data_IF_223404915864
#
_entry.id   IF_223404915864
#
_cell.length_a   1.000
_cell.length_b   1.000
_cell.length_c   1.000
_cell.angle_alpha   90.00
_cell.angle_beta   90.00
_cell.angle_gamma   90.00
#
_symmetry.space_group_name_H-M   'P 1'
#
loop_
_entity.id
_entity.type
_entity.pdbx_description
1 polymer ?
#
# COMPACT_ATOMS: atom_id res chain seq x y z
N UNK A 1 -7.45 -4.54 66.83
CA UNK A 1 -8.87 -5.27 66.38
C UNK A 1 -8.35 -4.70 64.94
N UNK A 2 -8.55 -5.94 63.71
CA UNK A 2 -8.91 -5.69 62.77
C UNK A 2 -9.99 -5.63 62.43
N UNK A 3 -11.05 -4.78 61.41
CA UNK A 3 -12.26 -5.12 61.13
C UNK A 3 -12.05 -5.66 59.93
N UNK A 4 -12.98 -6.98 60.03
CA UNK A 4 -13.09 -7.76 58.52
C UNK A 4 -13.45 -6.71 57.52
N UNK A 5 -12.81 -6.92 55.87
CA UNK A 5 -13.11 -6.56 55.17
C UNK A 5 -14.97 -7.16 55.16
N UNK A 6 -15.93 -6.43 54.59
CA UNK A 6 -17.25 -7.05 54.45
C UNK A 6 -17.31 -7.98 53.36
N UNK A 7 -17.92 -8.75 53.51
CA UNK A 7 -18.14 -10.04 52.51
C UNK A 7 -18.81 -9.21 51.09
N UNK A 8 -19.03 -8.61 50.83
CA UNK A 8 -19.63 -7.50 50.05
C UNK A 8 -18.51 -6.83 49.14
N UNK A 9 -17.63 -6.66 49.99
CA UNK A 9 -16.46 -5.98 48.93
C UNK A 9 -15.66 -7.48 48.52
N UNK A 10 -15.86 -8.33 49.23
CA UNK A 10 -14.66 -9.35 48.18
C UNK A 10 -15.79 -10.11 47.78
N UNK A 11 -16.70 -9.42 47.33
CA UNK A 11 -17.76 -10.18 46.01
C UNK A 11 -17.75 -8.86 45.00
N UNK A 12 -17.66 -8.16 45.28
CA UNK A 12 -17.38 -7.09 44.44
C UNK A 12 -15.71 -6.89 43.58
N UNK A 13 -14.84 -7.35 44.48
CA UNK A 13 -13.73 -7.61 43.68
C UNK A 13 -13.97 -8.75 43.09
N UNK A 14 -14.56 -10.11 43.34
CA UNK A 14 -14.01 -10.93 42.52
C UNK A 14 -15.12 -10.85 41.44
N UNK A 15 -16.51 -10.02 41.38
CA UNK A 15 -17.33 -10.02 40.51
C UNK A 15 -16.47 -8.72 39.45
N UNK A 16 -15.86 -7.69 39.61
CA UNK A 16 -15.01 -7.32 38.80
C UNK A 16 -13.41 -7.95 38.54
N UNK A 17 -12.95 -9.06 38.67
CA UNK A 17 -12.13 -9.60 38.66
C UNK A 17 -13.12 -10.81 37.46
N UNK A 18 -13.83 -11.67 37.67
CA UNK A 18 -14.70 -12.40 36.84
C UNK A 18 -14.90 -11.19 35.52
N UNK A 19 -15.50 -10.27 35.72
CA UNK A 19 -15.89 -9.26 34.58
C UNK A 19 -14.36 -8.71 33.20
N UNK A 20 -13.27 -8.82 34.15
CA UNK A 20 -12.10 -8.23 33.36
C UNK A 20 -11.00 -9.85 32.98
N UNK A 21 -11.76 -10.58 33.71
CA UNK A 21 -11.17 -11.96 32.70
C UNK A 21 -12.09 -12.18 31.65
N UNK A 22 -13.26 -12.15 31.43
CA UNK A 22 -14.20 -12.53 30.54
C UNK A 22 -13.67 -11.42 29.10
N UNK A 23 -13.31 -10.37 29.53
CA UNK A 23 -12.54 -9.83 28.28
C UNK A 23 -11.32 -10.20 27.27
N UNK A 24 -10.32 -10.24 28.55
CA UNK A 24 -9.09 -10.61 28.08
C UNK A 24 -9.75 -12.36 27.54
N UNK A 25 -10.43 -13.55 27.98
CA UNK A 25 -10.55 -14.79 27.18
C UNK A 25 -10.83 -14.42 25.51
N UNK A 26 -11.67 -13.22 25.25
CA UNK A 26 -12.38 -13.09 24.30
C UNK A 26 -11.09 -12.66 23.30
N UNK A 27 -9.75 -11.87 23.96
CA UNK A 27 -8.83 -11.70 22.65
C UNK A 27 -8.23 -13.21 22.60
N UNK A 28 -8.26 -13.86 23.64
CA UNK A 28 -7.48 -15.04 23.65
C UNK A 28 -8.15 -15.71 22.41
N UNK A 29 -9.74 -16.24 22.62
CA UNK A 29 -10.50 -16.72 21.67
C UNK A 29 -10.15 -16.55 20.09
N UNK A 30 -10.10 -14.87 19.54
CA UNK A 30 -9.99 -14.32 18.30
C UNK A 30 -8.66 -14.53 18.11
N UNK A 31 -7.49 -14.39 19.32
CA UNK A 31 -5.99 -14.96 18.82
C UNK A 31 -6.09 -16.09 17.92
N UNK A 32 -6.79 -17.23 18.61
CA UNK A 32 -6.60 -18.81 18.06
C UNK A 32 -7.54 -18.11 16.31
N UNK A 33 -8.57 -18.00 16.32
CA UNK A 33 -9.13 -17.83 15.29
C UNK A 33 -8.24 -16.95 13.97
N UNK A 34 -7.56 -15.77 14.27
CA UNK A 34 -6.46 -15.24 13.59
C UNK A 34 -5.35 -16.02 13.34
N UNK A 35 -4.81 -17.50 14.20
CA UNK A 35 -3.70 -17.69 13.70
C UNK A 35 -4.07 -18.74 12.66
N UNK A 36 -5.44 -19.32 12.91
CA UNK A 36 -5.91 -20.41 12.15
C UNK A 36 -6.23 -19.60 10.37
N UNK A 37 -6.63 -18.59 10.65
CA UNK A 37 -6.86 -17.31 9.12
C UNK A 37 -5.95 -17.47 8.56
N UNK A 38 -4.57 -16.67 9.50
CA UNK A 38 -3.46 -16.50 9.20
C UNK A 38 -3.06 -17.67 7.79
N UNK A 39 -3.29 -19.03 8.06
CA UNK A 39 -3.26 -20.13 7.51
C UNK A 39 -2.98 -20.39 6.03
N UNK A 40 -4.49 -19.78 5.93
CA UNK A 40 -5.27 -19.45 4.50
C UNK A 40 -5.69 -18.33 3.98
N UNK A 41 -4.74 -17.21 4.21
CA UNK A 41 -4.78 -16.01 3.71
C UNK A 41 -4.54 -15.72 2.57
N UNK A 42 -5.79 -15.74 1.39
CA UNK A 42 -4.80 -16.09 0.12
C UNK A 42 -5.07 -14.55 -1.13
N UNK A 43 -6.65 -13.93 -0.40
CA UNK A 43 -7.14 -13.22 -1.51
C UNK A 43 -6.54 -12.24 -1.14
N UNK A 44 -5.49 -11.36 -0.19
CA UNK A 44 -5.08 -10.08 -0.10
C UNK A 44 -4.09 -9.62 0.10
N UNK A 45 -3.54 -8.65 -0.51
CA UNK A 45 -1.86 -8.52 -0.22
C UNK A 45 -0.98 -8.23 0.83
N UNK A 46 -1.95 -8.91 1.88
CA UNK A 46 -1.11 -8.15 3.46
C UNK A 46 -0.11 -9.74 3.57
N UNK A 47 1.15 -9.44 4.30
CA UNK A 47 2.31 -10.06 4.09
C UNK A 47 1.96 -10.67 5.55
N UNK A 48 1.80 -11.95 5.53
CA UNK A 48 2.00 -12.67 7.25
C UNK A 48 2.52 -13.42 7.97
N UNK A 49 3.84 -12.96 7.53
CA UNK A 49 5.38 -13.33 7.94
C UNK A 49 6.23 -11.89 8.07
N UNK A 50 5.89 -11.61 8.98
CA UNK A 50 7.09 -10.24 9.22
C UNK A 50 7.38 -10.82 10.55
N UNK A 51 8.91 -9.80 10.43
CA UNK A 51 10.02 -9.78 10.62
C UNK A 51 10.21 -9.38 11.86
N UNK A 52 9.08 -8.57 13.07
CA UNK A 52 8.97 -7.57 13.57
C UNK A 52 9.15 -8.27 15.28
N UNK A 53 9.08 -9.39 15.37
CA UNK A 53 9.15 -10.07 16.86
C UNK A 53 10.51 -9.39 17.59
N UNK A 54 11.08 -9.55 17.08
CA UNK A 54 12.76 -8.72 17.69
C UNK A 54 12.54 -7.51 17.98
N UNK A 55 11.77 -6.60 17.07
CA UNK A 55 11.51 -5.46 17.09
C UNK A 55 10.40 -5.02 18.47
N UNK A 56 9.88 -5.86 18.65
CA UNK A 56 8.50 -5.79 20.34
C UNK A 56 8.76 -6.55 21.10
N UNK A 57 10.03 -7.10 21.12
CA UNK A 57 11.07 -7.51 22.38
C UNK A 57 12.19 -6.03 22.69
N UNK A 58 12.62 -5.65 22.24
CA UNK A 58 13.29 -4.41 21.94
C UNK A 58 12.76 -3.91 22.65
N UNK A 59 11.24 -3.09 21.59
CA UNK A 59 10.24 -2.05 22.59
C UNK A 59 10.05 -2.08 23.92
N UNK A 60 9.63 -3.62 23.73
CA UNK A 60 9.15 -3.70 25.58
C UNK A 60 10.53 -3.04 26.13
N UNK A 61 11.45 -4.35 26.10
CA UNK A 61 12.33 -4.02 26.92
C UNK A 61 13.66 -2.54 27.12
N UNK A 62 13.50 -2.06 26.36
CA UNK A 62 13.90 -0.37 26.59
C UNK A 62 12.94 0.52 26.94
N UNK A 63 11.15 0.31 27.38
CA UNK A 63 10.58 1.08 27.74
C UNK A 63 9.69 2.00 26.96
N UNK A 64 9.98 1.25 25.65
CA UNK A 64 9.12 2.41 24.78
C UNK A 64 7.74 2.64 24.27
N UNK A 65 7.17 1.13 25.49
CA UNK A 65 5.54 1.31 25.43
C UNK A 65 4.89 2.27 26.24
N UNK A 66 5.64 3.21 26.92
CA UNK A 66 5.42 4.12 27.50
C UNK A 66 5.49 5.55 26.97
N UNK A 67 6.41 5.50 26.11
CA UNK A 67 6.91 7.15 25.91
C UNK A 67 5.80 7.00 24.52
N UNK A 68 5.58 8.27 24.83
CA UNK A 68 4.74 8.84 23.52
C UNK A 68 5.41 9.85 22.21
N UNK A 69 5.37 9.23 21.43
CA UNK A 69 6.55 10.08 20.01
C UNK A 69 5.11 10.55 19.20
N UNK A 70 5.34 11.23 18.39
CA UNK A 70 4.87 11.84 17.59
C UNK A 70 5.42 13.15 16.32
N UNK A 71 5.11 12.66 15.43
CA UNK A 71 6.28 13.28 14.25
C UNK A 71 5.08 14.39 13.70
N UNK A 72 5.49 15.26 13.75
CA UNK A 72 4.40 16.34 13.18
C UNK A 72 5.48 17.59 12.32
N UNK A 73 4.82 17.98 11.28
CA UNK A 73 5.96 18.96 10.42
C UNK A 73 6.90 17.72 9.58
N UNK A 74 7.25 19.07 8.46
CA UNK A 74 8.21 18.40 7.67
C UNK A 74 8.91 17.02 7.91
N UNK A 75 9.42 16.20 7.78
CA UNK A 75 10.60 15.10 8.18
C UNK A 75 12.17 15.70 7.95
N UNK A 76 11.85 16.30 6.67
CA UNK A 76 13.38 16.85 6.11
C UNK A 76 13.62 18.46 7.42
N UNK A 77 13.40 18.65 7.91
CA UNK A 77 13.70 19.72 8.74
C UNK A 77 13.84 19.89 10.24
N UNK A 78 14.92 19.97 10.72
CA UNK A 78 15.31 19.88 12.10
C UNK A 78 13.96 20.33 13.31
N UNK A 79 13.88 19.91 13.92
CA UNK A 79 12.71 19.89 14.83
C UNK A 79 13.06 20.41 16.39
N UNK A 80 12.81 22.13 17.14
CA UNK A 80 13.26 22.03 18.24
C UNK A 80 12.70 21.09 19.55
N UNK A 81 12.07 20.05 19.15
CA UNK A 81 11.77 18.96 20.60
C UNK A 81 12.65 17.79 19.85
N UNK A 82 12.60 16.68 20.95
CA UNK A 82 13.19 15.11 20.98
C UNK A 82 12.27 14.28 20.32
N UNK A 83 10.80 14.26 20.85
CA UNK A 83 9.60 13.61 21.31
C UNK A 83 9.24 12.99 19.68
N UNK A 84 10.37 12.62 18.62
CA UNK A 84 9.97 12.02 17.54
C UNK A 84 10.71 11.14 17.12
N UNK A 85 10.20 10.68 16.18
CA UNK A 85 11.35 9.68 15.42
C UNK A 85 11.72 10.32 13.45
N UNK A 86 11.42 11.33 13.66
CA UNK A 86 11.65 11.77 12.20
C UNK A 86 13.20 11.95 11.26
N UNK A 87 13.78 11.54 12.58
CA UNK A 87 15.35 11.30 11.92
C UNK A 87 15.72 9.97 11.53
N UNK A 88 14.52 9.07 12.42
CA UNK A 88 14.83 7.54 11.33
C UNK A 88 13.58 7.86 10.01
N UNK A 89 13.05 8.48 9.93
CA UNK A 89 11.75 8.52 8.67
C UNK A 89 12.77 9.30 7.57
N UNK A 90 13.68 10.03 8.00
CA UNK A 90 14.77 10.67 6.93
C UNK A 90 15.32 9.74 5.97
N UNK A 91 16.10 8.71 7.06
CA UNK A 91 16.98 7.68 6.60
C UNK A 91 16.26 6.34 5.97
N UNK A 92 14.76 6.47 6.30
CA UNK A 92 13.62 5.52 5.38
C UNK A 92 13.52 6.55 4.03
N UNK A 93 13.18 7.44 4.13
CA UNK A 93 13.39 7.85 2.99
C UNK A 93 14.26 8.04 1.87
N UNK A 94 15.66 8.05 2.62
CA UNK A 94 17.08 8.32 1.56
C UNK A 94 17.23 6.71 1.67
N UNK A 95 16.78 5.94 2.43
CA UNK A 95 17.20 4.26 1.35
C UNK A 95 16.30 4.05 0.54
N UNK A 96 15.12 4.34 0.39
CA UNK A 96 14.23 4.22 -0.52
C UNK A 96 14.29 4.81 -1.84
N UNK A 97 14.09 6.08 -1.28
CA UNK A 97 14.25 6.77 -2.68
C UNK A 97 14.79 6.43 -4.16
N UNK A 98 16.39 5.81 -3.74
CA UNK A 98 17.32 5.94 -4.82
C UNK A 98 16.53 4.35 -5.52
N UNK A 99 15.59 3.60 -4.99
CA UNK A 99 15.28 2.05 -5.55
C UNK A 99 13.83 2.62 -5.97
N UNK A 100 13.19 3.70 -6.52
CA UNK A 100 12.22 4.20 -7.11
C UNK A 100 12.99 4.94 -8.01
N UNK A 101 14.52 5.46 -8.39
CA UNK A 101 14.84 6.28 -9.00
C UNK A 101 15.19 7.93 -9.19
N UNK A 102 14.76 8.05 -7.14
CA UNK A 102 14.70 9.58 -7.03
C UNK A 102 16.12 9.89 -6.70
N UNK A 103 16.82 10.53 -7.02
CA UNK A 103 18.02 11.41 -6.34
C UNK A 103 17.92 11.95 -4.98
N UNK A 104 19.00 12.30 -4.23
CA UNK A 104 18.70 12.42 -2.68
C UNK A 104 18.53 13.56 -2.69
N UNK A 105 18.82 14.30 -3.45
CA UNK A 105 19.16 15.70 -3.36
C UNK A 105 17.63 16.47 -3.95
N UNK A 106 16.93 15.66 -4.86
CA UNK A 106 15.85 15.88 -5.51
C UNK A 106 14.38 15.23 -4.98
N UNK A 107 14.37 14.48 -3.49
CA UNK A 107 13.26 13.70 -3.38
C UNK A 107 12.87 14.43 -2.21
N UNK A 108 11.43 14.83 -1.82
CA UNK A 108 11.63 14.69 -0.39
C UNK A 108 10.35 13.70 -0.18
N UNK A 109 9.47 12.67 0.76
CA UNK A 109 8.74 12.61 0.95
C UNK A 109 8.46 11.95 2.91
N UNK A 110 7.45 10.86 2.92
CA UNK A 110 7.06 10.79 4.53
C UNK A 110 6.81 9.44 4.69
N UNK A 111 6.65 8.96 5.53
CA UNK A 111 5.81 7.63 6.17
C UNK A 111 4.67 8.01 6.42
N UNK A 112 3.75 7.13 5.66
CA UNK A 112 2.46 7.13 5.87
C UNK A 112 1.52 6.96 6.44
N UNK A 113 0.10 6.65 6.83
CA UNK A 113 -0.56 5.71 7.46
C UNK A 113 -0.95 4.77 6.89
N UNK A 114 -1.22 4.58 5.19
CA UNK A 114 -1.34 3.60 4.42
C UNK A 114 -0.74 4.14 3.27
N UNK A 115 -0.97 3.19 2.15
CA UNK A 115 -0.98 3.80 0.92
C UNK A 115 -2.25 4.34 0.44
N UNK A 116 -3.39 4.31 0.73
CA UNK A 116 -4.08 5.61 0.88
C UNK A 116 -3.66 6.85 1.02
N UNK A 117 -3.34 6.25 2.35
CA UNK A 117 -2.89 8.24 2.67
C UNK A 117 -2.08 8.69 1.59
N UNK A 118 -0.71 7.80 1.12
CA UNK A 118 0.09 8.22 0.03
C UNK A 118 -0.46 8.55 -1.17
N UNK A 119 -1.15 7.44 -1.52
CA UNK A 119 -2.34 8.45 -3.01
C UNK A 119 -3.17 9.50 -2.35
N UNK A 120 -3.64 9.97 -1.23
CA UNK A 120 -4.13 11.26 -0.75
C UNK A 120 -2.78 12.49 -1.14
N UNK A 121 -1.96 12.12 -0.70
CA UNK A 121 -1.04 13.16 -0.92
C UNK A 121 -0.43 13.27 -2.17
N UNK A 122 -0.56 11.95 -3.16
CA UNK A 122 -0.15 12.00 -4.55
C UNK A 122 -1.15 13.34 -5.60
N UNK A 123 -2.80 12.93 -4.95
CA UNK A 123 -3.74 13.31 -5.61
C UNK A 123 -3.37 15.02 -5.44
N UNK A 124 -3.54 14.81 -3.90
CA UNK A 124 -3.26 16.68 -3.54
C UNK A 124 -2.50 17.58 -4.06
N UNK A 125 -1.41 16.78 -3.71
CA UNK A 125 0.13 17.28 -4.52
C UNK A 125 0.10 17.63 -5.66
N UNK A 126 -0.51 16.83 -7.01
CA UNK A 126 -0.57 16.86 -8.22
C UNK A 126 -1.77 18.21 -8.21
N UNK A 127 -2.68 18.00 -7.97
CA UNK A 127 -3.68 18.63 -8.02
C UNK A 127 -3.03 20.31 -7.61
N UNK A 128 -2.73 20.69 -6.21
CA UNK A 128 -2.32 21.96 -6.33
C UNK A 128 -1.16 21.98 -7.28
N UNK A 129 0.39 21.11 -7.51
CA UNK A 129 1.29 21.59 -8.51
C UNK A 129 0.74 22.05 -9.84
N UNK A 130 -0.38 21.45 -10.00
CA UNK A 130 -1.57 21.97 -11.70
C UNK A 130 -2.33 23.15 -11.64
N UNK A 131 -2.65 23.46 -10.14
CA UNK A 131 -3.70 24.73 -10.09
C UNK A 131 -2.71 25.94 -9.71
N UNK A 132 -1.84 25.33 -9.23
CA UNK A 132 -0.50 26.74 -9.21
C UNK A 132 -0.08 27.31 -10.48
N UNK A 133 0.37 26.30 -10.92
CA UNK A 133 1.06 26.60 -12.58
C UNK A 133 -0.36 27.23 -13.25
N UNK A 134 -1.14 26.57 -14.07
CA UNK A 134 -1.82 27.09 -14.66
C UNK A 134 -3.42 27.74 -14.30
N UNK A 135 -4.15 28.14 -13.21
CA UNK A 135 -4.83 28.74 -12.36
C UNK A 135 -6.36 27.75 -12.47
N UNK A 136 -6.07 26.59 -13.15
CA UNK A 136 -7.08 25.77 -13.34
C UNK A 136 -7.15 24.57 -12.79
N UNK A 137 -8.02 24.09 -11.96
CA UNK A 137 -8.19 22.47 -11.33
C UNK A 137 -8.07 21.99 -12.42
N UNK A 138 -6.99 20.38 -12.21
CA UNK A 138 -7.27 19.29 -12.96
C UNK A 138 -8.65 18.54 -13.79
N UNK A 139 -8.48 17.73 -14.25
CA UNK A 139 -9.35 16.63 -14.59
C UNK A 139 -8.35 15.51 -14.15
N UNK A 140 -8.91 14.34 -13.41
CA UNK A 140 -8.17 12.96 -13.08
C UNK A 140 -8.48 12.14 -13.84
N UNK A 141 -7.47 11.97 -14.44
CA UNK A 141 -6.98 10.37 -15.43
C UNK A 141 -7.45 8.99 -14.95
N UNK A 142 -7.99 8.25 -14.22
CA UNK A 142 -7.75 6.76 -14.03
C UNK A 142 -8.59 5.67 -14.56
N UNK A 143 -7.28 4.54 -14.29
CA UNK A 143 -8.40 3.34 -15.24
C UNK A 143 -9.36 2.70 -14.60
N UNK A 144 -10.33 1.92 -14.93
CA UNK A 144 -11.55 1.80 -14.04
C UNK A 144 -11.27 0.50 -13.40
N UNK A 145 -10.02 -0.36 -13.78
CA UNK A 145 -9.29 -1.14 -12.70
C UNK A 145 -8.72 -0.79 -11.54
N UNK A 146 -8.33 0.74 -11.47
CA UNK A 146 -7.70 0.99 -10.54
C UNK A 146 -8.20 0.58 -9.13
N UNK A 147 -7.69 0.76 -7.86
CA UNK A 147 -8.16 0.29 -6.34
C UNK A 147 -9.10 1.61 -6.34
N UNK A 148 -10.30 1.29 -5.78
CA UNK A 148 -11.47 2.66 -5.28
C UNK A 148 -11.41 3.38 -4.46
N UNK A 149 -10.34 3.52 -3.52
CA UNK A 149 -9.78 4.30 -3.23
C UNK A 149 -9.03 5.59 -3.97
N UNK A 150 -8.97 5.56 -4.95
CA UNK A 150 -8.54 6.78 -5.96
C UNK A 150 -9.95 7.46 -5.40
N UNK A 151 -11.12 7.21 -6.68
CA UNK A 151 -12.07 7.46 -6.79
C UNK A 151 -12.48 8.40 -5.52
N UNK A 152 -12.04 7.45 -4.66
CA UNK A 152 -12.87 7.98 -3.20
C UNK A 152 -12.48 9.37 -2.63
N UNK A 153 -10.44 9.27 -2.84
CA UNK A 153 -9.82 10.53 -2.88
C UNK A 153 -10.17 11.79 -3.60
N UNK A 154 -10.38 12.01 -5.17
CA UNK A 154 -10.82 12.46 -5.57
C UNK A 154 -12.53 13.11 -5.83
N UNK A 155 -13.53 12.67 -5.04
CA UNK A 155 -14.84 12.86 -4.61
C UNK A 155 -14.33 13.49 -3.08
N UNK A 156 -13.44 12.76 -2.55
CA UNK A 156 -13.35 14.20 -1.38
C UNK A 156 -12.75 15.39 -1.58
N UNK A 157 -11.82 15.45 -2.49
CA UNK A 157 -10.85 16.54 -2.90
C UNK A 157 -11.53 17.29 -4.25
N UNK A 158 -13.02 17.14 -4.29
CA UNK A 158 -13.88 17.96 -5.31
C UNK A 158 -13.46 17.76 -7.16
N UNK A 159 -12.24 16.54 -7.05
CA UNK A 159 -12.32 16.68 -8.07
C UNK A 159 -12.82 16.27 -9.48
N UNK A 160 -12.71 16.54 -10.23
CA UNK A 160 -13.40 16.02 -11.81
C UNK A 160 -12.44 14.70 -12.41
N UNK A 161 -13.52 13.12 -12.30
CA UNK A 161 -12.74 12.27 -12.55
C UNK A 161 -13.22 11.88 -14.00
N UNK A 162 -12.47 11.33 -15.09
CA UNK A 162 -12.78 10.24 -16.06
C UNK A 162 -11.90 8.99 -15.69
N UNK A 163 -13.46 8.06 -15.77
CA UNK A 163 -12.76 6.73 -16.04
C UNK A 163 -12.36 6.21 -17.18
N UNK A 164 -11.39 5.64 -17.48
CA UNK A 164 -10.25 5.15 -18.92
C UNK A 164 -11.07 3.56 -19.16
N UNK A 165 -10.98 3.17 -19.57
CA UNK A 165 -11.58 1.71 -20.04
C UNK A 165 -10.22 1.02 -19.90
N UNK A 166 -10.29 0.10 -19.43
CA UNK A 166 -9.10 -1.16 -19.67
C UNK A 166 -9.41 -2.18 -21.00
N UNK A 167 -8.53 -2.79 -20.99
CA UNK A 167 -8.01 -4.19 -21.66
C UNK A 167 -8.81 -5.55 -20.39
N UNK A 168 -9.34 -6.45 -21.58
CA UNK A 168 -9.53 -7.89 -20.28
C UNK A 168 -9.02 -7.88 -19.11
N UNK A 169 -7.52 -7.79 -19.36
CA UNK A 169 -6.16 -8.15 -18.86
C UNK A 169 -6.33 -6.87 -17.64
N UNK A 170 -6.66 -6.13 -17.77
CA UNK A 170 -7.16 -4.83 -16.49
C UNK A 170 -6.17 -3.84 -16.35
N UNK A 171 -5.46 -3.29 -18.24
CA UNK A 171 -4.56 -2.28 -18.01
C UNK A 171 -5.45 -1.50 -18.80
N UNK A 172 -4.76 0.06 -18.31
CA UNK A 172 -5.76 1.18 -18.82
C UNK A 172 -5.64 1.35 -20.61
N UNK A 173 -6.32 1.18 -21.54
CA UNK A 173 -6.51 1.30 -22.88
C UNK A 173 -5.99 3.00 -23.34
N UNK A 174 -4.44 3.00 -24.57
CA UNK A 174 -3.73 4.47 -24.59
C UNK A 174 -4.99 5.26 -25.28
N UNK A 175 -5.74 4.47 -26.31
CA UNK A 175 -6.91 4.53 -27.14
C UNK A 175 -7.68 5.70 -26.62
N UNK A 176 -8.22 5.31 -25.29
CA UNK A 176 -9.48 5.01 -24.42
C UNK A 176 -9.03 6.72 -23.58
N UNK A 177 -7.88 7.08 -23.37
CA UNK A 177 -6.77 7.96 -22.66
C UNK A 177 -7.64 9.34 -23.75
N UNK A 178 -6.66 8.92 -25.35
CA UNK A 178 -6.62 10.06 -25.91
C UNK A 178 -7.57 10.75 -26.33
N UNK A 179 -9.09 9.87 -26.36
CA UNK A 179 -10.45 9.98 -26.67
C UNK A 179 -11.20 11.01 -25.13
N UNK A 180 -10.14 10.57 -24.13
CA UNK A 180 -11.23 11.34 -22.95
C UNK A 180 -10.08 12.29 -22.42
N UNK A 181 -8.95 12.60 -22.98
CA UNK A 181 -8.09 14.20 -22.64
C UNK A 181 -9.54 15.53 -22.93
N UNK A 182 -9.15 16.34 -22.16
CA UNK A 182 -9.62 18.38 -22.23
C UNK A 182 -8.51 18.41 -22.44
N UNK A 183 -8.50 19.40 -23.70
CA UNK A 183 -7.32 20.13 -23.85
C UNK A 183 -7.11 21.59 -23.15
N UNK A 184 -8.37 21.83 -22.38
CA UNK A 184 -8.80 22.71 -21.94
C UNK A 184 -8.26 23.11 -20.39
N UNK A 185 -7.69 21.57 -20.16
CA UNK A 185 -7.22 21.67 -18.62
C UNK A 185 -6.33 21.10 -18.36
N UNK A 186 -5.43 21.40 -17.37
CA UNK A 186 -4.39 20.41 -17.04
C UNK A 186 -4.50 19.05 -16.50
N UNK A 187 -3.95 17.94 -16.72
CA UNK A 187 -3.95 16.43 -16.49
C UNK A 187 -3.52 16.05 -15.54
N UNK A 188 -4.17 15.40 -14.77
CA UNK A 188 -3.53 14.66 -13.50
C UNK A 188 -4.12 12.97 -13.52
N UNK A 189 -3.01 12.39 -14.06
CA UNK A 189 -2.74 10.48 -14.39
C UNK A 189 -2.23 10.13 -13.18
N UNK A 190 -3.64 9.01 -12.76
CA UNK A 190 -3.09 7.96 -11.58
C UNK A 190 -2.93 6.77 -12.41
N UNK A 191 -1.37 6.24 -12.51
CA UNK A 191 -1.07 4.62 -12.92
C UNK A 191 -1.52 3.76 -12.16
N UNK A 192 -1.72 2.86 -12.65
CA UNK A 192 -1.70 1.79 -11.40
C UNK A 192 -0.40 0.77 -11.54
N UNK A 193 -0.17 0.57 -10.63
CA UNK A 193 1.27 -0.19 -10.47
C UNK A 193 1.01 -1.62 -9.83
N UNK A 194 -0.04 -2.22 -10.30
CA UNK A 194 -0.90 -3.65 -9.89
C UNK A 194 -2.28 -3.45 -9.60
N UNK A 195 -3.25 -3.57 -10.81
CA UNK A 195 -4.32 -2.75 -10.29
C UNK A 195 -4.95 -4.21 -9.36
N UNK A 196 -5.95 -3.72 -8.53
CA UNK A 196 -6.03 -4.59 -7.41
C UNK A 196 -6.90 -6.11 -7.40
N UNK A 197 -7.70 -5.90 -8.81
CA UNK A 197 -8.13 -7.71 -8.86
C UNK A 197 -7.50 -8.95 -9.83
N UNK A 198 -6.85 -7.58 -11.09
CA UNK A 198 -6.33 -8.47 -11.74
C UNK A 198 -4.36 -8.68 -11.76
N UNK A 199 -4.08 -7.59 -11.14
CA UNK A 199 -2.69 -7.23 -10.77
C UNK A 199 -2.01 -6.70 -11.81
N UNK A 200 -2.79 -6.03 -12.55
CA UNK A 200 -2.46 -5.46 -13.92
C UNK A 200 -1.22 -4.24 -13.84
N UNK A 201 0.01 -3.75 -14.78
CA UNK A 201 0.72 -2.72 -14.40
C UNK A 201 0.36 -2.04 -15.76
N UNK A 202 -0.43 -0.63 -15.83
CA UNK A 202 -0.56 0.51 -16.71
C UNK A 202 0.83 0.57 -17.58
N UNK A 203 0.38 0.51 -18.80
CA UNK A 203 1.93 0.78 -20.05
C UNK A 203 2.00 2.18 -20.23
N UNK A 204 3.07 2.28 -19.08
CA UNK A 204 3.34 3.86 -18.64
C UNK A 204 4.07 4.78 -19.65
N UNK A 205 4.47 3.71 -20.58
CA UNK A 205 5.31 4.49 -21.74
C UNK A 205 4.38 4.75 -23.02
N UNK A 206 3.25 3.77 -23.26
CA UNK A 206 1.87 3.71 -24.45
C UNK A 206 1.18 5.44 -23.86
N UNK A 207 0.90 4.98 -22.67
CA UNK A 207 0.03 6.57 -22.15
C UNK A 207 0.89 7.75 -21.89
N UNK A 208 2.06 7.88 -21.69
CA UNK A 208 2.95 8.79 -22.05
C UNK A 208 3.45 9.59 -23.54
N UNK A 209 3.37 8.55 -24.53
CA UNK A 209 3.29 8.71 -25.47
C UNK A 209 2.37 9.44 -26.19
N UNK A 210 0.83 8.99 -25.80
CA UNK A 210 -0.02 9.64 -25.64
C UNK A 210 -0.26 11.12 -25.56
N UNK A 211 -0.03 11.21 -24.02
CA UNK A 211 0.20 12.67 -23.67
C UNK A 211 1.46 13.68 -24.56
N UNK A 212 2.09 13.13 -24.64
CA UNK A 212 3.24 13.70 -25.16
C UNK A 212 2.55 14.20 -26.73
N UNK A 213 1.65 14.01 -27.50
CA UNK A 213 1.40 14.55 -28.36
C UNK A 213 0.32 16.01 -27.66
N UNK A 214 0.16 16.20 -27.18
CA UNK A 214 -0.88 17.17 -26.49
C UNK A 214 0.15 18.03 -25.91
N UNK A 215 1.07 18.51 -26.12
CA UNK A 215 2.14 19.28 -25.13
C UNK A 215 1.47 21.00 -24.54
N UNK A 216 0.13 21.03 -25.39
CA UNK A 216 -0.71 22.30 -24.24
C UNK A 216 -1.11 21.84 -22.73
N UNK A 217 -1.36 20.57 -22.49
CA UNK A 217 -1.68 19.61 -21.86
C UNK A 217 -0.57 19.94 -20.64
N UNK A 218 -0.89 20.75 -19.62
CA UNK A 218 -0.08 19.85 -18.68
C UNK A 218 0.08 18.94 -17.72
N UNK A 219 1.05 18.18 -17.27
CA UNK A 219 0.76 16.53 -17.07
C UNK A 219 1.39 16.68 -15.83
N UNK A 220 0.57 16.34 -14.44
CA UNK A 220 1.18 15.10 -13.40
C UNK A 220 0.49 13.87 -13.28
N UNK A 221 1.75 13.48 -12.92
CA UNK A 221 1.88 11.79 -13.23
C UNK A 221 2.02 11.29 -11.45
N UNK A 222 0.88 10.50 -10.71
CA UNK A 222 1.07 9.74 -9.70
C UNK A 222 1.18 8.17 -10.08
N UNK A 223 1.66 7.75 -9.15
CA UNK A 223 1.86 5.98 -9.26
C UNK A 223 1.28 5.39 -7.85
N UNK A 224 -0.04 5.11 -8.00
CA UNK A 224 -0.40 4.10 -7.03
C UNK A 224 0.12 2.57 -7.26
N UNK A 225 1.46 2.56 -6.34
CA UNK A 225 2.34 1.29 -6.79
C UNK A 225 1.69 0.56 -5.04
N UNK A 226 0.74 0.66 -4.63
CA UNK A 226 0.42 -0.22 -3.16
C UNK A 226 1.38 -1.21 -2.47
N UNK A 227 1.20 -2.49 -4.09
CA UNK A 227 1.39 -3.52 -3.29
C UNK A 227 2.67 -3.60 -4.58
N UNK A 228 3.34 -3.47 -5.84
CA UNK A 228 4.05 -3.69 -6.50
C UNK A 228 5.43 -2.61 -6.40
N UNK A 229 4.92 -1.34 -5.78
CA UNK A 229 5.95 -0.86 -5.41
C UNK A 229 6.70 -1.55 -4.24
N UNK A 230 6.54 -2.44 -3.65
CA UNK A 230 6.64 -3.28 -2.14
C UNK A 230 8.14 -4.05 -2.90
N UNK A 231 7.70 -5.05 -4.03
CA UNK A 231 8.72 -5.89 -4.88
C UNK A 231 9.80 -5.84 -5.91
N UNK A 232 8.64 -5.17 -6.97
CA UNK A 232 9.82 -4.52 -8.24
C UNK A 232 10.66 -4.19 -7.93
N UNK A 233 10.76 -2.89 -7.05
CA UNK A 233 11.98 -2.60 -6.89
C UNK A 233 13.42 -3.51 -6.52
N UNK A 234 13.40 -4.84 -6.06
CA UNK A 234 13.96 -6.04 -5.81
C UNK A 234 13.52 -7.05 -6.80
N UNK A 235 13.54 -6.69 -8.14
CA UNK A 235 13.49 -7.93 -9.20
C UNK A 235 14.47 -7.04 -10.23
N UNK A 236 14.42 -8.13 -11.33
CA UNK A 236 15.16 -7.40 -12.28
C UNK A 236 14.01 -6.38 -13.34
N UNK A 237 12.96 -5.99 -12.65
CA UNK A 237 11.80 -5.33 -13.01
C UNK A 237 11.92 -3.61 -12.68
N UNK A 238 12.97 -3.42 -11.79
CA UNK A 238 12.92 -2.43 -11.05
C UNK A 238 13.02 -1.06 -12.22
N UNK A 239 13.01 -1.05 -13.19
CA UNK A 239 12.79 0.24 -13.74
C UNK A 239 11.49 0.54 -14.03
N UNK A 240 10.83 -0.13 -13.93
CA UNK A 240 9.21 0.08 -14.41
C UNK A 240 8.45 0.61 -13.15
N UNK A 241 9.19 0.52 -11.88
CA UNK A 241 8.91 1.65 -10.81
C UNK A 241 9.83 2.98 -10.63
N UNK A 242 10.48 2.84 -11.62
CA UNK A 242 11.97 4.35 -11.82
C UNK A 242 11.13 5.51 -11.97
N UNK A 243 11.04 6.95 -11.09
CA UNK A 243 11.10 7.90 -11.93
C UNK A 243 11.83 8.23 -12.82
N UNK A 244 13.14 8.52 -12.86
CA UNK A 244 13.98 8.95 -13.93
C UNK A 244 13.73 7.99 -15.31
N UNK A 245 13.36 6.71 -15.39
CA UNK A 245 13.28 5.79 -16.44
C UNK A 245 11.13 6.35 -17.28
N UNK A 246 10.26 6.08 -15.84
CA UNK A 246 8.87 6.25 -15.96
C UNK A 246 8.22 7.61 -16.58
N UNK A 247 8.94 8.39 -16.04
CA UNK A 247 8.82 9.71 -16.03
C UNK A 247 7.08 10.21 -14.68
N UNK A 248 7.50 9.73 -13.66
CA UNK A 248 6.17 10.06 -12.76
C UNK A 248 6.66 11.46 -11.85
N UNK A 249 6.09 11.99 -11.29
CA UNK A 249 6.06 13.03 -10.12
C UNK A 249 5.97 12.47 -8.76
N UNK A 250 5.10 11.68 -8.60
CA UNK A 250 5.06 10.93 -7.18
C UNK A 250 4.80 9.29 -7.56
N UNK A 251 5.11 9.10 -6.18
CA UNK A 251 4.38 7.77 -6.07
C UNK A 251 4.28 7.31 -4.81
N UNK A 252 2.85 6.40 -4.42
CA UNK A 252 2.66 6.15 -3.18
C UNK A 252 3.00 4.19 -3.27
N UNK A 253 3.78 3.99 -1.86
CA UNK A 253 3.69 2.36 -1.54
C UNK A 253 2.94 1.91 -0.35
N UNK A 254 2.29 0.54 -0.30
CA UNK A 254 2.19 0.49 1.32
C UNK A 254 3.13 -0.75 1.93
N UNK A 255 3.23 -0.51 2.83
CA UNK A 255 4.51 -0.62 3.84
C UNK A 255 3.77 -2.13 4.79
N UNK A 256 2.46 -2.74 4.59
CA UNK A 256 1.67 -3.64 5.42
C UNK A 256 1.57 -4.46 4.32
N UNK A 257 2.05 -4.70 2.70
CA UNK A 257 2.01 -5.52 2.17
C UNK A 257 2.78 -6.20 1.62
N UNK A 258 3.59 -5.94 1.02
CA UNK A 258 5.29 -6.95 0.69
C UNK A 258 6.08 -6.52 1.86
N UNK A 259 6.87 -5.04 2.23
CA UNK A 259 7.49 -5.27 3.78
C UNK A 259 6.84 -5.95 5.10
N UNK A 260 5.65 -6.45 5.19
CA UNK A 260 5.22 -7.17 6.27
C UNK A 260 5.03 -5.92 7.60
N UNK A 261 5.50 -5.15 7.51
CA UNK A 261 4.81 -4.24 8.50
C UNK A 261 3.83 -4.36 9.13
N UNK A 262 2.98 -4.93 10.33
CA UNK A 262 2.61 -5.43 11.26
C UNK A 262 0.73 -4.54 11.13
N UNK A 263 0.62 -3.30 10.81
CA UNK A 263 -0.30 -2.28 10.81
C UNK A 263 -0.44 -1.68 9.47
N UNK A 264 -1.44 -1.10 8.90
CA UNK A 264 -1.15 0.01 7.94
C UNK A 264 -0.24 0.50 7.77
N UNK A 265 0.43 1.19 7.04
CA UNK A 265 1.71 2.55 6.67
C UNK A 265 1.82 2.18 5.43
N UNK A 266 2.63 3.55 4.99
CA UNK A 266 2.83 3.56 3.61
C UNK A 266 4.15 3.99 3.72
N UNK A 267 5.21 4.63 2.14
CA UNK A 267 5.59 5.72 1.95
C UNK A 267 4.85 6.39 0.80
N UNK A 268 5.01 7.81 0.73
CA UNK A 268 4.65 9.01 -0.25
C UNK A 268 6.33 9.88 -0.76
N UNK A 269 6.68 9.63 -1.87
CA UNK A 269 7.90 9.97 -2.32
C UNK A 269 7.27 10.60 -3.60
N UNK A 270 7.95 12.21 -3.69
CA UNK A 270 7.86 12.88 -4.95
C UNK A 270 9.23 13.84 -5.24
N UNK A 271 9.06 14.25 -6.38
CA UNK A 271 10.10 15.48 -6.74
C UNK A 271 9.97 16.65 -5.78
N UNK A 272 11.53 17.07 -5.29
CA UNK A 272 11.06 18.57 -4.75
C UNK A 272 10.69 19.08 -5.47
N UNK A 273 10.35 19.64 -6.82
CA UNK A 273 9.83 20.30 -7.26
C UNK A 273 8.67 20.40 -7.16
N UNK A 274 7.49 19.04 -7.00
CA UNK A 274 6.45 18.79 -6.86
C UNK A 274 6.14 19.74 -5.54
N UNK A 275 7.29 19.33 -4.28
CA UNK A 275 7.37 19.62 -2.89
C UNK A 275 7.11 20.68 -2.67
N UNK A 276 7.93 21.47 -3.33
CA UNK A 276 7.82 23.40 -3.34
C UNK A 276 6.70 24.10 -3.70
N UNK A 277 6.67 23.73 -4.71
CA UNK A 277 5.28 24.13 -5.48
C UNK A 277 3.66 23.92 -4.61
N UNK A 278 3.95 23.29 -3.25
CA UNK A 278 2.81 22.77 -2.80
C UNK A 278 2.29 24.27 -1.94
N UNK A 279 1.18 24.74 -2.06
CA UNK A 279 0.36 26.10 -0.38
C UNK A 279 1.09 25.38 0.44
N UNK A 280 1.26 26.37 1.40
CA UNK A 280 2.79 26.88 2.49
C UNK A 280 1.51 27.68 3.86
N UNK A 281 1.66 26.48 4.73
CA UNK A 281 0.93 27.05 6.06
C UNK A 281 2.41 27.40 7.10
N UNK A 282 2.18 28.34 7.46
CA UNK A 282 3.43 28.73 8.85
C UNK A 282 2.94 28.27 9.94
N UNK A 283 3.39 27.39 10.50
CA UNK A 283 3.29 26.67 11.83
C UNK A 283 4.10 27.10 12.73
N UNK A 284 4.28 28.59 13.67
CA UNK A 284 5.48 29.10 14.29
C UNK A 284 5.84 28.26 15.57
N UNK A 285 4.67 27.48 15.61
CA UNK A 285 5.53 26.27 17.00
C UNK A 285 6.08 25.27 16.88
N UNK A 286 5.65 24.93 15.17
CA UNK A 286 6.28 23.71 14.62
C UNK A 286 7.91 23.75 14.42
N UNK A 287 7.85 25.49 14.23
CA UNK A 287 8.67 26.06 13.27
C UNK A 287 9.22 25.52 12.09
N UNK A 288 8.22 25.58 11.27
CA UNK A 288 7.77 24.27 10.24
C UNK A 288 6.87 24.83 9.46
N UNK A 289 6.79 25.11 7.77
CA UNK A 289 6.23 25.39 6.85
C UNK A 289 5.55 24.05 6.48
N UNK A 290 4.06 23.88 6.71
CA UNK A 290 3.42 22.56 6.66
C UNK A 290 2.68 22.72 5.32
N UNK A 291 2.84 21.55 4.41
CA UNK A 291 2.60 21.22 2.96
C UNK A 291 1.98 20.15 3.21
N UNK A 292 2.01 19.45 3.68
CA UNK A 292 1.33 17.75 3.84
C UNK A 292 -0.04 17.66 4.28
N UNK A 293 -1.20 16.82 4.12
CA UNK A 293 -2.20 16.93 4.69
C UNK A 293 -2.22 16.29 5.85
N UNK A 294 -1.18 14.84 6.25
CA UNK A 294 -1.49 14.66 7.68
C UNK A 294 -0.51 15.71 8.92
N UNK A 295 -0.99 16.33 9.23
CA UNK A 295 -0.42 17.43 10.54
C UNK A 295 0.28 16.33 11.25
N UNK A 296 0.38 15.24 12.13
CA UNK A 296 0.35 14.52 13.06
C UNK A 296 0.36 13.13 12.48
N UNK A 297 1.72 12.11 12.82
CA UNK A 297 1.98 10.95 11.90
C UNK A 297 2.53 10.29 13.03
N UNK A 298 2.09 9.09 12.87
CA UNK A 298 2.57 7.52 13.57
C UNK A 298 4.09 8.00 13.99
N UNK A 299 4.92 7.67 15.09
CA UNK A 299 6.54 7.83 15.41
C UNK A 299 6.76 6.45 15.16
N UNK A 300 6.33 5.66 15.62
CA UNK A 300 6.28 4.20 15.74
C UNK A 300 6.38 3.39 14.32
N UNK A 301 5.61 3.54 13.20
CA UNK A 301 5.97 3.26 11.74
C UNK A 301 7.48 3.65 11.23
N UNK A 302 8.00 4.81 11.42
CA UNK A 302 9.77 5.37 10.47
C UNK A 302 10.75 4.12 11.74
N UNK A 303 9.94 3.75 12.80
CA UNK A 303 11.00 2.61 13.47
C UNK A 303 11.00 1.37 12.98
N UNK A 304 9.74 1.02 12.52
CA UNK A 304 9.51 -0.51 11.89
C UNK A 304 9.91 -0.65 10.52
N UNK A 305 10.05 0.81 9.59
CA UNK A 305 10.55 0.75 8.45
C UNK A 305 12.02 0.48 8.36
N UNK A 306 12.55 1.35 9.36
CA UNK A 306 14.25 1.53 9.72
C UNK A 306 14.67 -0.31 10.03
N UNK A 307 14.04 -0.76 11.27
CA UNK A 307 14.25 -1.84 11.62
C UNK A 307 14.09 -2.79 10.41
N UNK A 308 12.98 -3.03 9.85
CA UNK A 308 12.92 -3.84 8.00
C UNK A 308 14.11 -3.90 7.32
N UNK A 309 14.21 -2.27 7.38
CA UNK A 309 15.80 -2.28 6.62
C UNK A 309 17.07 -2.61 6.93
N UNK A 310 17.57 -3.05 8.21
CA UNK A 310 18.68 -3.06 9.29
C UNK A 310 18.40 -4.83 9.45
N UNK A 311 16.71 -5.12 9.30
CA UNK A 311 17.17 -6.85 9.62
C UNK A 311 16.96 -7.95 8.65
N UNK A 312 16.20 -7.31 7.30
CA UNK A 312 16.13 -7.87 5.83
C UNK A 312 17.08 -7.26 4.92
N UNK A 313 16.95 -6.10 4.91
CA UNK A 313 17.49 -5.20 3.50
C UNK A 313 17.11 -5.72 2.20
N UNK A 314 17.63 -5.62 1.68
CA UNK A 314 17.54 -5.55 0.11
C UNK A 314 17.56 -7.36 -0.55
N UNK A 315 19.12 -7.93 -0.13
CA UNK A 315 19.13 -8.82 -0.84
C UNK A 315 18.05 -9.88 -0.03
N UNK A 316 17.36 -9.85 0.95
CA UNK A 316 16.97 -11.11 1.82
C UNK A 316 14.96 -10.17 0.88
N UNK A 317 15.14 -9.46 0.78
CA UNK A 317 13.74 -8.42 -0.16
C UNK A 317 13.93 -9.05 -1.11
N UNK A 318 14.96 -8.87 -1.84
CA UNK A 318 15.01 -9.67 -3.73
C UNK A 318 14.72 -11.31 -3.70
N UNK A 319 15.48 -11.83 -2.45
CA UNK A 319 15.27 -12.88 -2.40
C UNK A 319 13.59 -13.98 -2.29
N UNK A 320 13.56 -12.64 -1.10
CA UNK A 320 11.50 -12.82 -1.19
C UNK A 320 10.68 -12.53 -2.18
N UNK A 321 10.97 -11.23 -3.07
CA UNK A 321 9.94 -11.05 -4.15
C UNK A 321 10.50 -12.25 -5.46
N UNK A 322 11.52 -12.65 -5.64
CA UNK A 322 12.01 -13.98 -6.39
C UNK A 322 10.63 -14.98 -6.32
N UNK A 323 10.87 -15.66 -4.87
CA UNK A 323 10.23 -16.86 -4.23
C UNK A 323 9.04 -16.28 -4.47
N UNK A 324 8.16 -15.21 -3.86
CA UNK A 324 6.74 -15.02 -4.58
C UNK A 324 6.66 -15.06 -5.77
N UNK A 325 7.36 -14.27 -6.94
CA UNK A 325 7.13 -14.75 -8.37
C UNK A 325 7.07 -15.94 -8.60
N UNK A 326 7.98 -16.92 -8.41
CA UNK A 326 8.17 -18.23 -8.80
C UNK A 326 6.80 -19.24 -8.13
N UNK A 327 6.78 -18.65 -6.86
CA UNK A 327 5.04 -19.88 -6.39
C UNK A 327 4.04 -19.18 -7.21
N UNK A 328 3.74 -17.90 -7.56
CA UNK A 328 2.77 -16.97 -8.51
C UNK A 328 2.98 -17.86 -9.73
N UNK A 329 3.98 -18.18 -10.37
CA UNK A 329 3.99 -19.18 -11.79
C UNK A 329 3.51 -20.75 -11.45
N UNK A 330 3.98 -21.19 -9.97
CA UNK A 330 3.89 -22.64 -9.73
C UNK A 330 1.99 -22.36 -9.59
N UNK A 331 1.56 -21.80 -9.12
CA UNK A 331 0.08 -21.38 -8.85
C UNK A 331 -1.03 -21.70 -9.88
N UNK A 332 -0.13 -20.61 -11.07
CA UNK A 332 -1.30 -20.88 -12.69
C UNK A 332 -0.92 -21.95 -12.95
N UNK A 333 0.38 -22.98 -12.50
CA UNK A 333 0.58 -24.02 -13.42
C UNK A 333 -0.11 -25.13 -12.82
N UNK A 334 -0.56 -25.48 -11.55
CA UNK A 334 -1.13 -26.03 -10.92
C UNK A 334 -2.45 -26.12 -11.29
N UNK A 335 -3.33 -24.98 -11.17
CA UNK A 335 -4.62 -24.59 -11.87
C UNK A 335 -4.61 -24.74 -13.18
N UNK A 336 -3.82 -24.83 -14.17
CA UNK A 336 -3.89 -25.22 -15.39
C UNK A 336 -3.93 -26.80 -15.42
N UNK A 337 -2.88 -27.87 -14.90
CA UNK A 337 -2.71 -28.83 -14.90
C UNK A 337 -4.58 -29.66 -14.21
N UNK A 338 -5.33 -29.04 -13.63
CA UNK A 338 -6.43 -29.38 -12.78
C UNK A 338 -7.52 -28.89 -14.05
N UNK A 339 -6.94 -28.37 -15.28
CA UNK A 339 -8.01 -27.96 -16.23
C UNK A 339 -9.00 -26.53 -15.62
N UNK A 340 -8.72 -25.71 -14.25
CA UNK A 340 -9.28 -24.40 -13.97
C UNK A 340 -9.11 -23.15 -14.58
N UNK A 341 -9.79 -22.78 -15.25
CA UNK A 341 -9.74 -21.24 -15.86
C UNK A 341 -9.31 -20.68 -15.27
N UNK A 342 -8.06 -19.63 -15.79
CA UNK A 342 -7.52 -18.74 -14.89
C UNK A 342 -6.43 -17.90 -15.54
N UNK A 343 -5.97 -16.86 -14.87
CA UNK A 343 -4.90 -15.81 -15.58
C UNK A 343 -4.09 -15.07 -14.59
N UNK A 344 -3.31 -14.83 -15.32
CA UNK A 344 -2.13 -13.49 -14.92
C UNK A 344 -1.53 -12.84 -15.48
N UNK A 345 -1.25 -11.66 -15.54
CA UNK A 345 -0.49 -10.48 -15.80
C UNK A 345 0.72 -10.97 -15.79
N UNK A 346 1.71 -10.01 -16.79
CA UNK A 346 3.25 -10.41 -16.64
C UNK A 346 3.59 -9.41 -15.36
N UNK A 347 4.60 -10.11 -14.89
CA UNK A 347 5.24 -9.53 -13.40
C UNK A 347 4.23 -9.36 -12.24
N UNK A 348 2.66 -9.91 -12.31
CA UNK A 348 2.14 -9.93 -11.25
C UNK A 348 2.30 -10.72 -10.02
N UNK A 349 2.43 -10.41 -8.86
CA UNK A 349 1.87 -11.67 -7.97
C UNK A 349 0.27 -12.13 -7.80
N UNK A 350 -0.37 -11.67 -8.58
CA UNK A 350 -1.98 -12.53 -8.77
C UNK A 350 -2.19 -12.93 -9.40
N UNK A 351 -3.01 -14.36 -8.89
CA UNK A 351 -3.43 -15.29 -10.01
C UNK A 351 -4.87 -15.20 -10.16
N UNK A 352 -5.55 -14.87 -11.02
CA UNK A 352 -7.26 -14.71 -11.21
C UNK A 352 -7.73 -16.02 -11.79
N UNK A 353 -8.89 -16.34 -11.27
CA UNK A 353 -9.68 -17.31 -12.16
C UNK A 353 -10.48 -17.55 -11.77
N UNK A 354 -11.66 -18.60 -12.17
CA UNK A 354 -12.70 -18.87 -12.21
C UNK A 354 -13.80 -19.35 -11.06
N UNK A 355 -14.67 -18.59 -10.09
CA UNK A 355 -14.84 -18.53 -9.23
C UNK A 355 -15.07 -19.85 -8.41
N UNK A 356 -14.40 -20.29 -7.26
CA UNK A 356 -14.86 -21.95 -6.93
C UNK A 356 -16.30 -22.20 -5.98
N UNK A 357 -16.33 -23.01 -5.11
CA UNK A 357 -17.65 -22.97 -4.28
C UNK A 357 -17.53 -21.82 -3.02
N UNK A 358 -18.65 -21.45 -2.73
CA UNK A 358 -18.67 -20.53 -1.71
C UNK A 358 -17.52 -20.87 -0.22
N UNK A 359 -17.49 -22.47 -0.40
CA UNK A 359 -17.17 -22.69 1.32
C UNK A 359 -15.42 -22.91 0.90
N UNK A 360 -14.79 -23.53 -0.31
CA UNK A 360 -13.40 -22.90 -0.60
C UNK A 360 -13.22 -20.99 -0.73
N UNK A 361 -14.06 -20.07 -1.12
CA UNK A 361 -14.04 -18.65 -1.23
C UNK A 361 -13.47 -18.37 0.66
N UNK A 362 -14.50 -19.39 0.95
CA UNK A 362 -14.60 -18.68 2.53
C UNK A 362 -13.24 -19.01 3.50
N UNK A 363 -12.97 -20.30 3.05
CA UNK A 363 -11.90 -21.05 3.98
C UNK A 363 -10.84 -20.62 3.13
N UNK A 364 -10.16 -19.88 2.31
CA UNK A 364 -9.05 -19.70 1.62
C UNK A 364 -9.05 -17.70 1.50
N UNK A 365 -10.19 -17.38 2.18
CA UNK A 365 -10.29 -16.20 2.14
C UNK A 365 -10.38 -15.25 0.71
N UNK A 366 -10.77 -15.90 -0.12
CA UNK A 366 -10.67 -15.22 -1.52
C UNK A 366 -11.31 -13.87 -1.81
N UNK A 367 -10.75 -13.32 -2.56
CA UNK A 367 -11.38 -11.79 -2.83
C UNK A 367 -11.74 -12.74 -4.07
N UNK A 368 -13.10 -11.54 -3.99
CA UNK A 368 -13.87 -12.00 -5.38
C UNK A 368 -14.44 -10.91 -6.53
N UNK A 369 -14.68 -11.00 -7.51
CA UNK A 369 -14.72 -10.25 -8.71
C UNK A 369 -16.10 -10.52 -9.08
N UNK A 370 -16.19 -9.75 -10.45
CA UNK A 370 -16.61 -10.09 -11.65
C UNK A 370 -16.75 -9.66 -12.55
N UNK A 371 -16.49 -10.13 -13.97
CA UNK A 371 -16.08 -9.78 -15.39
C UNK A 371 -16.28 -10.62 -16.75
N UNK A 372 -17.60 -10.06 -17.64
CA UNK A 372 -18.29 -10.94 -18.66
C UNK A 372 -17.42 -11.26 -19.56
N UNK A 373 -16.15 -10.57 -19.91
CA UNK A 373 -14.99 -11.01 -20.68
C UNK A 373 -14.53 -11.65 -20.19
N UNK A 374 -14.55 -12.89 -19.21
CA UNK A 374 -14.01 -13.55 -18.52
C UNK A 374 -15.22 -14.69 -17.94
N UNK A 375 -16.36 -14.70 -18.52
CA UNK A 375 -17.71 -15.20 -18.10
C UNK A 375 -18.32 -14.99 -16.57
N UNK A 376 -18.49 -13.98 -16.90
CA UNK A 376 -19.16 -13.96 -15.03
C UNK A 376 -18.12 -13.81 -13.92
N UNK A 377 -18.56 -14.65 -13.02
CA UNK A 377 -17.64 -14.75 -11.55
C UNK A 377 -16.11 -15.21 -11.72
N UNK A 378 -16.03 -14.35 -10.39
CA UNK A 378 -14.24 -14.55 -10.79
C UNK A 378 -13.68 -14.48 -9.29
N UNK A 379 -12.80 -14.93 -9.00
CA UNK A 379 -12.09 -14.86 -7.47
C UNK A 379 -10.29 -14.78 -8.21
N UNK A 380 -9.37 -14.42 -7.04
CA UNK A 380 -7.99 -14.30 -7.25
C UNK A 380 -7.56 -14.13 -5.82
N UNK A 381 -6.09 -15.06 -5.72
CA UNK A 381 -5.15 -15.36 -4.98
C UNK A 381 -4.16 -14.27 -5.01
N UNK A 382 -3.56 -13.93 -4.13
CA UNK A 382 -2.34 -12.57 -4.75
C UNK A 382 -1.28 -13.33 -3.57
N UNK A 383 -0.18 -13.91 -4.17
CA UNK A 383 0.58 -14.84 -3.80
C UNK A 383 1.68 -13.67 -2.55
N UNK A 384 1.94 -14.18 -1.67
CA UNK A 384 2.61 -13.46 -0.76
C UNK A 384 3.42 -14.01 -0.38
N UNK A 385 4.08 -13.73 0.54
CA UNK A 385 5.85 -14.61 1.39
C UNK A 385 4.91 -15.93 2.14
N UNK A 386 3.64 -15.50 3.04
CA UNK A 386 3.41 -17.05 3.83
C UNK A 386 2.88 -17.94 2.14
N UNK A 387 2.48 -17.47 1.23
CA UNK A 387 1.36 -18.64 0.31
C UNK A 387 2.93 -19.07 -0.17
N UNK A 388 3.42 -20.76 0.47
CA UNK A 388 4.13 -21.30 -0.10
C UNK A 388 3.61 -22.73 -1.22
N UNK A 389 4.49 -23.56 -1.77
CA UNK A 389 4.18 -24.12 -2.99
C UNK A 389 3.23 -25.43 -2.41
N UNK A 390 3.79 -25.86 -0.75
CA UNK A 390 2.60 -26.32 -0.30
C UNK A 390 1.39 -26.48 -0.08
N UNK A 391 1.89 -24.88 0.75
CA UNK A 391 -0.11 -24.24 0.94
C UNK A 391 -0.99 -24.29 -0.31
N UNK A 392 -0.04 -23.89 -1.63
CA UNK A 392 -0.58 -23.99 -3.18
C UNK A 392 -0.91 -25.27 -3.22
N UNK A 393 -0.39 -26.26 -3.10
CA UNK A 393 -0.30 -27.88 -3.37
C UNK A 393 -1.98 -28.03 -2.35
N UNK A 394 -2.29 -28.18 -1.27
CA UNK A 394 -3.68 -28.07 -0.59
C UNK A 394 -4.49 -27.41 -1.02
N UNK A 395 -4.25 -25.66 -1.59
CA UNK A 395 -5.31 -25.08 -2.06
C UNK A 395 -5.74 -25.45 -3.71
N UNK A 396 -4.91 -26.11 -4.27
CA UNK A 396 -5.41 -27.11 -5.56
C UNK A 396 -6.42 -28.28 -5.62
N UNK A 397 -5.94 -28.63 -4.59
CA UNK A 397 -6.60 -30.26 -3.69
C UNK A 397 -7.94 -29.84 -3.42
N UNK A 398 -7.87 -29.22 -2.88
CA UNK A 398 -9.35 -28.30 -2.87
C UNK A 398 -9.82 -28.21 -3.46
N UNK A 399 -9.77 -27.57 -4.30
CA UNK A 399 -10.49 -27.04 -5.73
C UNK A 399 -10.93 -28.33 -6.74
N UNK A 400 -10.40 -29.33 -6.74
CA UNK A 400 -10.37 -30.47 -7.52
C UNK A 400 -11.03 -31.84 -6.76
N UNK A 401 -11.84 -31.41 -5.56
CA UNK A 401 -13.12 -32.28 -4.83
C UNK A 401 -14.07 -31.68 -5.57
#
# INVERSE_FOLDING_TARGET
>A
MRKPLSLFAALVVAALCFAQNSGFQKLDEWTQVWKEGQQTYFGYPVNQHSALHEFYEWYLASGMDVINLNNAGDPMTDKPWKMSSQAFEREVIEYFAPLYGFAKDSVWGIVTHSGTDGNNHGIYFGANYLYNRTGKMPVVYVSDEAHYSNMRLCDLQHLDVKLIKSDPMGRMIPEELEKALDPTRPALMIYAMGSTFKGAIDDQEALNAVLDRHPEILVFRHVDAALFGGYLPFTVYKEMVSHTHMRFDAIAISGHKFFGIDSPSGLFLCTRETYDNQNNFNVTYLNSNMKMISCSRDAIQPLKFWWMIQKVGYDQWAQQAGQMLECTVYLKQQLEKIGWPCWCNTYSNTVFFKRPSPEICYEYTLALGYDERFGGELAHVVVMQHVTKEKIDKFVQALAR
#
